data_IF_310757505919
#
_entry.id   IF_310757505919
#
_cell.length_a   1.000
_cell.length_b   1.000
_cell.length_c   1.000
_cell.angle_alpha   90.00
_cell.angle_beta   90.00
_cell.angle_gamma   90.00
#
_symmetry.space_group_name_H-M   'P 1'
#
loop_
_entity.id
_entity.type
_entity.pdbx_description
1 polymer ?
#
# COMPACT_ATOMS: atom_id res chain seq x y z
N UNK A 1 19.59 24.81 14.48
CA UNK A 1 18.84 25.81 14.19
C UNK A 1 17.68 26.38 15.54
N UNK A 2 17.50 27.65 15.02
CA UNK A 2 17.32 28.90 15.77
C UNK A 2 15.88 29.07 15.55
N UNK A 3 14.85 29.59 17.03
CA UNK A 3 13.91 30.22 16.89
C UNK A 3 13.90 31.71 16.78
N UNK A 4 12.60 32.54 16.25
CA UNK A 4 12.88 33.67 15.50
C UNK A 4 11.36 34.37 15.84
N UNK A 5 10.85 35.42 15.37
CA UNK A 5 9.86 36.31 15.92
C UNK A 5 9.55 36.97 15.09
N UNK A 6 8.60 36.94 13.97
CA UNK A 6 8.20 37.89 12.85
C UNK A 6 7.14 38.47 12.92
N UNK A 7 7.41 40.18 13.68
CA UNK A 7 5.68 40.94 13.59
C UNK A 7 5.54 41.66 12.26
N UNK A 8 3.85 40.49 12.14
CA UNK A 8 3.16 41.29 10.86
C UNK A 8 2.96 42.53 11.11
N UNK A 9 3.08 43.67 12.09
CA UNK A 9 2.63 45.00 11.84
C UNK A 9 4.08 45.58 11.24
N UNK A 10 4.87 45.64 11.90
CA UNK A 10 6.11 46.38 12.00
C UNK A 10 6.99 45.72 10.51
N UNK A 11 6.94 44.56 10.10
CA UNK A 11 7.44 43.41 9.28
C UNK A 11 9.17 43.61 9.77
N UNK A 12 9.64 43.29 10.85
CA UNK A 12 10.20 42.82 11.70
C UNK A 12 11.07 41.91 12.12
N UNK A 13 11.82 41.34 11.56
CA UNK A 13 12.49 39.95 12.46
C UNK A 13 13.22 39.56 13.55
N UNK A 14 13.05 39.33 14.65
CA UNK A 14 13.55 39.00 15.94
C UNK A 14 13.83 37.96 16.38
N UNK A 15 15.52 37.32 16.60
CA UNK A 15 16.03 36.22 16.78
C UNK A 15 15.29 36.07 18.58
N UNK A 16 15.25 35.29 18.60
CA UNK A 16 14.41 34.64 20.18
C UNK A 16 15.69 33.69 20.36
N UNK A 17 16.48 33.00 20.33
CA UNK A 17 17.06 32.24 20.70
C UNK A 17 18.91 31.79 19.12
N UNK A 18 19.35 32.27 19.55
CA UNK A 18 20.78 32.36 19.02
C UNK A 18 22.47 31.35 19.21
N UNK A 19 22.15 30.06 18.75
CA UNK A 19 23.31 28.95 19.70
C UNK A 19 23.92 28.19 18.87
N UNK A 20 24.32 27.38 18.92
CA UNK A 20 24.95 26.13 17.82
C UNK A 20 24.08 24.73 18.29
N UNK A 21 22.68 25.08 19.20
CA UNK A 21 21.71 23.45 19.31
C UNK A 21 20.71 23.76 18.13
N UNK A 22 19.66 22.51 18.54
CA UNK A 22 18.83 22.57 17.39
C UNK A 22 17.73 23.19 18.44
N UNK A 23 16.69 24.51 18.10
CA UNK A 23 15.53 24.75 18.82
C UNK A 23 14.29 24.71 18.11
N UNK A 24 13.34 23.81 18.63
CA UNK A 24 12.64 23.14 17.50
C UNK A 24 10.94 23.46 17.99
N UNK A 25 10.20 23.35 16.93
CA UNK A 25 8.85 22.77 17.51
C UNK A 25 8.27 23.97 18.51
N UNK A 26 8.35 25.36 18.23
CA UNK A 26 7.76 26.07 19.30
C UNK A 26 5.98 26.56 19.08
N UNK A 27 5.77 26.64 20.45
CA UNK A 27 4.34 26.64 20.77
C UNK A 27 3.80 27.78 21.82
N UNK A 28 2.89 28.87 21.33
CA UNK A 28 3.04 29.89 22.31
C UNK A 28 2.03 29.47 23.17
N UNK A 29 2.39 29.97 24.54
CA UNK A 29 0.98 30.31 25.63
C UNK A 29 0.10 31.42 25.28
N UNK A 30 -1.36 30.52 25.76
CA UNK A 30 -2.62 31.28 25.58
C UNK A 30 -2.57 32.91 25.97
N UNK A 31 -1.73 33.21 26.67
CA UNK A 31 -1.62 34.59 27.01
C UNK A 31 -0.68 35.60 25.65
N UNK A 32 0.11 34.43 25.57
CA UNK A 32 1.07 35.24 24.09
C UNK A 32 2.19 35.65 24.93
N UNK A 33 2.79 35.65 26.02
CA UNK A 33 3.75 36.00 26.88
C UNK A 33 5.22 34.96 27.00
N UNK A 34 4.98 33.84 26.15
CA UNK A 34 5.26 32.93 26.32
C UNK A 34 5.51 32.07 25.06
N UNK A 35 6.43 31.26 24.81
CA UNK A 35 6.58 30.00 23.88
C UNK A 35 7.50 28.79 25.20
N UNK A 36 7.33 27.88 24.64
CA UNK A 36 7.55 26.58 24.88
C UNK A 36 8.19 25.97 23.40
N UNK A 37 9.55 25.63 23.42
CA UNK A 37 10.21 24.80 22.34
C UNK A 37 11.19 23.50 22.69
N UNK A 38 11.24 22.94 22.36
CA UNK A 38 12.39 21.59 22.28
C UNK A 38 13.51 22.20 21.80
N UNK A 39 14.84 21.78 22.91
CA UNK A 39 15.99 22.06 22.64
C UNK A 39 17.00 20.95 22.86
N UNK A 40 18.27 20.76 22.05
CA UNK A 40 19.60 20.23 22.70
C UNK A 40 20.35 20.45 23.35
N UNK A 41 20.43 21.84 23.83
CA UNK A 41 21.23 22.30 24.25
C UNK A 41 21.98 22.49 26.15
N UNK A 42 21.45 20.84 26.26
CA UNK A 42 22.20 20.42 27.23
C UNK A 42 22.55 18.37 26.90
N UNK A 43 22.34 18.60 26.03
CA UNK A 43 22.81 17.19 24.73
C UNK A 43 22.14 16.29 24.54
N UNK A 44 20.80 17.09 25.31
CA UNK A 44 19.52 15.80 24.94
C UNK A 44 18.25 16.82 24.45
N UNK A 45 17.48 16.56 23.77
CA UNK A 45 16.14 17.13 23.55
C UNK A 45 15.55 16.70 24.80
N UNK A 46 15.03 18.36 25.16
CA UNK A 46 14.13 18.87 26.42
C UNK A 46 13.04 19.95 26.16
N UNK A 47 12.35 20.01 26.78
CA UNK A 47 11.20 21.04 26.95
C UNK A 47 11.92 22.27 27.56
N UNK A 48 11.65 23.24 27.15
CA UNK A 48 11.95 24.83 27.50
C UNK A 48 11.01 26.11 27.19
N UNK A 49 11.22 26.57 27.76
CA UNK A 49 10.14 28.07 27.84
C UNK A 49 10.75 29.45 27.99
N UNK A 50 10.66 30.00 27.05
CA UNK A 50 11.24 31.42 27.06
C UNK A 50 10.30 32.52 26.76
N UNK A 51 10.17 34.15 27.94
CA UNK A 51 9.41 34.89 27.24
C UNK A 51 9.71 36.09 26.36
N UNK A 52 9.12 36.88 26.26
CA UNK A 52 9.71 37.94 24.99
C UNK A 52 10.34 38.52 25.71
N UNK A 53 11.37 38.77 26.71
CA UNK A 53 12.14 39.30 27.18
C UNK A 53 13.48 38.33 27.51
N UNK A 54 13.81 37.47 27.08
CA UNK A 54 14.60 36.80 26.59
C UNK A 54 15.34 35.47 27.99
N UNK A 55 14.11 36.05 28.96
CA UNK A 55 14.29 34.74 30.30
C UNK A 55 13.49 33.55 30.15
N UNK A 56 14.74 32.86 30.00
CA UNK A 56 14.18 31.51 29.67
C UNK A 56 14.32 30.36 30.70
N UNK A 57 13.69 29.32 30.91
CA UNK A 57 13.98 28.17 31.43
C UNK A 57 13.82 26.71 31.47
N UNK A 58 14.39 25.97 31.66
CA UNK A 58 13.75 24.32 31.49
C UNK A 58 12.76 23.79 32.06
N UNK A 59 11.68 23.42 31.34
CA UNK A 59 10.37 22.93 31.82
C UNK A 59 10.30 21.46 31.81
N UNK A 60 11.20 20.28 31.62
CA UNK A 60 11.33 19.31 31.50
C UNK A 60 12.81 18.74 31.85
N UNK A 61 13.08 17.50 32.00
CA UNK A 61 14.21 16.38 32.55
C UNK A 61 13.74 15.00 32.09
N UNK A 62 13.51 14.84 30.61
CA UNK A 62 13.54 13.75 30.57
C UNK A 62 14.65 12.74 29.89
N UNK A 63 14.29 11.75 30.38
CA UNK A 63 15.67 10.79 30.16
C UNK A 63 15.27 9.98 29.06
N UNK A 64 15.86 10.72 27.48
CA UNK A 64 15.44 10.10 26.26
C UNK A 64 15.08 11.93 25.46
N UNK A 65 14.84 11.39 24.65
CA UNK A 65 13.82 12.58 23.81
C UNK A 65 12.32 13.00 24.30
N UNK A 66 12.58 14.36 24.58
CA UNK A 66 11.07 15.29 25.04
C UNK A 66 11.27 16.47 23.58
N UNK A 67 9.88 16.03 22.78
CA UNK A 67 9.44 16.64 21.23
C UNK A 67 8.14 17.37 21.48
N UNK A 68 8.19 18.48 20.56
CA UNK A 68 6.67 18.70 20.17
C UNK A 68 5.83 19.42 21.33
N UNK A 69 6.61 19.88 22.08
CA UNK A 69 6.15 20.60 23.53
C UNK A 69 4.48 21.24 23.02
N UNK A 70 3.33 21.03 24.05
CA UNK A 70 1.97 21.73 24.07
C UNK A 70 1.88 22.30 25.16
N UNK A 71 1.42 23.41 25.56
CA UNK A 71 0.56 23.66 27.00
C UNK A 71 -0.72 22.86 27.45
N UNK A 72 -0.66 23.05 28.35
CA UNK A 72 -1.82 22.21 28.79
C UNK A 72 -3.04 23.22 29.24
N UNK A 73 -4.22 23.23 29.38
CA UNK A 73 -4.94 23.70 29.92
C UNK A 73 -4.26 24.99 31.53
N UNK A 74 -4.79 26.09 31.66
CA UNK A 74 -4.23 26.63 33.17
C UNK A 74 -2.97 26.77 32.91
N UNK A 75 -2.36 26.94 32.04
CA UNK A 75 -0.73 27.38 31.65
C UNK A 75 -0.19 26.59 33.12
N UNK A 76 -0.55 25.69 33.62
CA UNK A 76 0.45 25.07 34.36
C UNK A 76 0.81 23.72 34.23
N UNK A 77 0.80 23.20 33.19
CA UNK A 77 1.27 21.73 32.78
C UNK A 77 1.57 21.81 30.87
N UNK A 78 2.30 20.76 30.79
CA UNK A 78 2.76 20.84 29.47
C UNK A 78 2.82 19.00 29.17
N UNK A 79 2.51 19.07 27.80
CA UNK A 79 2.52 17.77 26.94
C UNK A 79 3.39 18.21 25.84
N UNK A 80 4.36 16.79 25.79
CA UNK A 80 4.75 16.20 24.55
C UNK A 80 5.26 15.20 24.54
N UNK A 81 5.87 14.60 23.31
CA UNK A 81 6.25 13.55 22.42
C UNK A 81 7.13 12.59 23.41
N UNK A 82 7.74 12.10 24.15
CA UNK A 82 8.33 11.09 24.63
C UNK A 82 9.04 10.34 23.75
N UNK A 83 10.34 10.15 23.73
CA UNK A 83 10.69 8.83 23.00
C UNK A 83 12.04 8.13 24.54
N UNK A 84 10.71 7.08 25.07
CA UNK A 84 11.94 6.07 26.08
C UNK A 84 11.58 4.46 25.86
N UNK A 85 12.32 4.24 26.14
CA UNK A 85 12.53 2.52 26.04
C UNK A 85 12.14 1.90 24.34
N UNK A 86 12.48 2.45 23.68
CA UNK A 86 12.08 2.14 22.00
C UNK A 86 10.85 2.66 21.33
N UNK A 87 10.06 3.02 22.49
CA UNK A 87 8.80 3.89 21.74
C UNK A 87 8.35 5.39 22.18
N UNK A 88 7.75 6.06 21.28
CA UNK A 88 7.41 7.05 21.19
C UNK A 88 5.82 7.53 22.16
N UNK A 89 5.41 8.02 23.14
CA UNK A 89 4.47 8.47 24.00
C UNK A 89 4.23 9.79 24.47
N UNK A 90 3.10 9.86 24.53
CA UNK A 90 2.95 11.54 25.18
C UNK A 90 2.76 11.12 26.31
N UNK A 91 3.68 12.40 27.01
CA UNK A 91 3.78 12.69 28.35
C UNK A 91 3.19 14.20 28.69
N UNK A 92 2.62 13.86 30.12
CA UNK A 92 2.39 15.37 30.77
C UNK A 92 2.84 15.66 32.05
N UNK A 93 3.70 16.93 32.11
CA UNK A 93 4.06 17.10 33.26
C UNK A 93 3.58 18.03 33.70
N UNK A 94 3.55 18.28 35.00
CA UNK A 94 3.44 19.55 35.78
C UNK A 94 4.87 20.43 35.74
N UNK A 95 4.75 21.74 35.53
CA UNK A 95 5.65 22.51 35.53
C UNK A 95 5.65 23.40 37.00
N UNK A 96 6.85 23.22 37.11
CA UNK A 96 7.52 23.56 38.87
C UNK A 96 8.30 24.84 38.83
N UNK A 97 8.12 25.67 39.08
CA UNK A 97 9.22 26.98 39.50
C UNK A 97 10.44 26.70 39.81
N UNK A 98 10.19 26.13 41.11
CA UNK A 98 11.28 25.71 41.71
C UNK A 98 12.41 24.72 41.19
N UNK A 99 12.02 23.57 40.18
CA UNK A 99 12.41 23.04 39.49
C UNK A 99 13.66 23.35 38.14
N UNK A 100 13.60 24.25 37.57
CA UNK A 100 13.56 25.26 36.31
C UNK A 100 14.76 25.29 36.38
N UNK A 101 16.25 25.18 35.76
CA UNK A 101 17.07 25.98 35.26
C UNK A 101 17.25 27.29 34.21
N UNK A 102 16.97 28.50 34.99
CA UNK A 102 17.01 29.33 34.22
C UNK A 102 18.00 30.02 33.40
N UNK A 103 18.02 30.03 32.38
CA UNK A 103 18.98 30.86 31.38
C UNK A 103 18.24 31.88 30.70
N UNK A 104 19.32 32.65 30.66
CA UNK A 104 19.30 33.95 29.82
C UNK A 104 19.54 33.59 28.54
N UNK A 105 18.91 34.12 27.32
CA UNK A 105 19.06 34.20 25.72
C UNK A 105 20.07 35.74 25.62
N UNK A 106 21.23 35.59 25.63
CA UNK A 106 21.79 36.70 25.39
C UNK A 106 20.76 37.81 24.60
N UNK A 107 20.94 38.57 25.00
CA UNK A 107 19.63 39.72 24.90
C UNK A 107 19.53 39.72 23.41
N UNK A 108 18.22 39.73 23.02
CA UNK A 108 17.47 40.02 21.69
C UNK A 108 18.49 40.96 20.48
N UNK A 109 19.70 39.78 20.47
CA UNK A 109 20.71 40.74 19.63
C UNK A 109 20.27 40.56 18.16
N UNK A 110 20.09 41.78 17.64
CA UNK A 110 19.93 42.44 16.52
C UNK A 110 18.91 42.35 16.16
N UNK A 111 17.76 43.20 15.68
CA UNK A 111 16.97 43.41 14.75
C UNK A 111 17.85 42.93 13.64
N UNK A 112 17.84 42.04 13.07
CA UNK A 112 17.98 42.30 11.64
C UNK A 112 16.73 42.84 11.07
N UNK A 113 16.73 44.18 10.28
CA UNK A 113 15.52 44.27 9.32
C UNK A 113 15.45 42.92 8.40
N UNK A 114 14.48 42.12 8.79
CA UNK A 114 13.86 41.51 7.54
C UNK A 114 13.36 42.47 6.06
N UNK A 115 14.36 42.48 5.75
CA UNK A 115 14.37 42.84 3.89
C UNK A 115 14.18 41.19 3.32
N UNK A 116 13.47 40.91 3.28
CA UNK A 116 13.86 40.09 1.73
C UNK A 116 14.17 41.33 0.99
N UNK A 117 15.32 41.73 0.38
CA UNK A 117 15.58 41.62 -0.78
C UNK A 117 14.61 41.32 -1.78
N UNK A 118 13.50 42.49 -1.97
CA UNK A 118 12.31 42.54 -2.72
C UNK A 118 12.61 41.79 -3.81
N UNK A 119 12.12 40.64 -4.33
CA UNK A 119 11.96 39.78 -5.53
C UNK A 119 12.40 40.71 -6.47
N UNK A 120 12.76 42.15 -7.02
CA UNK A 120 12.93 42.72 -8.24
C UNK A 120 14.47 42.20 -8.88
N UNK A 121 15.26 42.17 -8.25
CA UNK A 121 15.75 40.85 -8.65
C UNK A 121 15.37 39.63 -9.60
N UNK A 122 14.83 39.97 -10.71
CA UNK A 122 14.57 38.99 -11.35
C UNK A 122 16.10 38.16 -11.17
N UNK A 123 15.93 37.19 -9.87
CA UNK A 123 17.28 35.96 -10.57
C UNK A 123 16.86 35.08 -12.39
N UNK A 124 16.79 35.90 -12.71
CA UNK A 124 17.55 35.03 -14.34
C UNK A 124 17.78 33.85 -14.13
N UNK A 125 16.38 33.03 -13.59
CA UNK A 125 16.47 31.76 -14.00
C UNK A 125 16.30 31.04 -15.48
N UNK A 126 17.88 31.16 -15.77
CA UNK A 126 18.01 30.27 -17.28
C UNK A 126 17.23 28.95 -16.76
N UNK A 127 15.59 29.05 -17.74
CA UNK A 127 14.97 27.43 -17.51
C UNK A 127 15.73 27.10 -18.28
N UNK A 128 16.77 25.97 -18.17
CA UNK A 128 17.12 25.12 -19.25
C UNK A 128 15.86 24.01 -19.30
N UNK A 129 15.61 23.50 -20.63
CA UNK A 129 14.64 22.49 -20.67
C UNK A 129 15.19 21.40 -19.99
N UNK A 130 14.47 20.26 -19.52
CA UNK A 130 14.81 19.16 -18.46
C UNK A 130 14.61 18.04 -19.63
N UNK A 131 16.09 17.47 -19.79
CA UNK A 131 16.23 16.36 -20.86
C UNK A 131 16.31 15.31 -19.70
N UNK A 132 15.19 14.22 -20.03
CA UNK A 132 15.07 12.89 -18.90
C UNK A 132 16.81 12.10 -19.69
N UNK A 133 17.49 11.79 -18.52
CA UNK A 133 18.22 11.03 -18.48
C UNK A 133 17.85 9.34 -17.21
N UNK A 134 17.81 8.61 -17.80
CA UNK A 134 17.45 6.91 -16.97
C UNK A 134 18.20 6.37 -16.45
N UNK A 135 18.58 5.77 -15.28
CA UNK A 135 19.06 5.87 -14.43
C UNK A 135 18.33 4.33 -13.87
N UNK A 136 19.07 3.36 -13.67
CA UNK A 136 18.69 1.89 -12.87
C UNK A 136 18.08 1.91 -11.51
N UNK A 137 16.84 1.63 -11.10
CA UNK A 137 16.80 1.95 -9.62
C UNK A 137 16.63 0.71 -9.18
N UNK A 138 16.24 -0.44 -9.84
CA UNK A 138 16.59 -1.72 -9.35
C UNK A 138 16.33 -2.85 -10.25
N UNK A 139 16.91 -4.24 -10.36
CA UNK A 139 16.58 -5.39 -11.09
C UNK A 139 16.75 -6.48 -9.79
N UNK A 140 15.34 -7.19 -10.18
CA UNK A 140 14.85 -8.13 -9.44
C UNK A 140 14.59 -9.27 -10.13
N UNK A 141 15.02 -10.73 -9.65
CA UNK A 141 15.07 -11.63 -10.52
C UNK A 141 13.85 -12.84 -9.34
N UNK A 142 13.11 -13.56 -9.45
CA UNK A 142 12.38 -14.27 -8.34
C UNK A 142 11.66 -15.36 -9.84
N UNK A 143 10.87 -15.87 -8.64
CA UNK A 143 9.48 -16.45 -9.23
C UNK A 143 8.51 -15.70 -9.50
N UNK A 144 7.89 -15.53 -10.25
CA UNK A 144 6.22 -14.63 -10.69
C UNK A 144 5.36 -16.16 -10.82
N UNK A 145 4.43 -15.78 -10.02
CA UNK A 145 3.17 -16.72 -9.52
C UNK A 145 1.94 -15.49 -10.18
N UNK A 146 1.90 -15.87 -11.33
CA UNK A 146 0.65 -15.11 -11.83
C UNK A 146 -0.33 -16.55 -11.78
N UNK A 147 -1.59 -15.97 -11.38
CA UNK A 147 -2.77 -16.57 -10.73
C UNK A 147 -3.83 -17.28 -12.12
N UNK A 148 -3.36 -16.66 -13.38
CA UNK A 148 -4.16 -16.79 -14.52
C UNK A 148 -3.16 -17.67 -15.77
N UNK A 149 -1.55 -17.31 -14.96
CA UNK A 149 -0.40 -17.80 -15.95
C UNK A 149 0.30 -18.81 -15.72
N UNK A 150 0.07 -19.64 -14.32
CA UNK A 150 0.93 -20.27 -13.49
C UNK A 150 1.97 -19.46 -13.26
N UNK A 151 3.25 -20.53 -12.89
CA UNK A 151 4.22 -20.13 -12.00
C UNK A 151 5.78 -20.05 -13.34
N UNK A 152 6.15 -18.88 -13.50
CA UNK A 152 7.45 -18.78 -14.25
C UNK A 152 8.85 -18.14 -13.34
N UNK A 153 9.12 -17.96 -14.03
CA UNK A 153 11.02 -17.05 -13.92
C UNK A 153 11.05 -15.95 -14.18
N UNK A 154 11.24 -15.10 -13.36
CA UNK A 154 11.20 -13.61 -14.49
C UNK A 154 12.27 -12.98 -13.91
N UNK A 155 12.63 -11.52 -14.83
CA UNK A 155 13.37 -10.53 -14.29
C UNK A 155 12.49 -8.97 -14.76
N UNK A 156 12.64 -8.30 -13.52
CA UNK A 156 12.15 -6.95 -13.49
C UNK A 156 13.03 -5.85 -13.18
N UNK A 157 13.05 -4.83 -14.39
CA UNK A 157 14.25 -3.72 -14.43
C UNK A 157 13.29 -2.58 -14.34
N UNK A 158 13.45 -1.93 -13.78
CA UNK A 158 12.84 -0.47 -13.12
C UNK A 158 13.86 0.48 -13.52
N UNK A 159 13.58 1.46 -14.10
CA UNK A 159 14.33 3.02 -14.65
C UNK A 159 13.44 3.91 -14.67
N UNK A 160 14.23 4.92 -13.95
CA UNK A 160 12.99 5.98 -13.75
C UNK A 160 14.35 7.23 -13.99
N UNK A 161 14.15 8.75 -13.87
CA UNK A 161 14.42 9.78 -14.30
C UNK A 161 14.80 10.56 -12.94
N UNK A 162 15.88 11.30 -12.91
CA UNK A 162 16.30 12.02 -11.64
C UNK A 162 15.42 12.55 -11.40
N UNK A 163 13.70 12.34 -11.45
CA UNK A 163 13.22 13.88 -11.00
C UNK A 163 12.03 12.38 -10.38
N UNK A 164 12.02 11.28 -10.70
CA UNK A 164 10.96 9.98 -10.74
C UNK A 164 9.63 10.13 -11.24
N UNK A 165 9.49 11.22 -12.15
CA UNK A 165 8.33 11.61 -13.10
C UNK A 165 8.23 10.76 -13.97
N UNK A 166 9.39 10.53 -14.80
CA UNK A 166 9.34 9.16 -15.71
C UNK A 166 9.94 8.04 -15.55
N UNK A 167 8.93 6.65 -15.73
CA UNK A 167 9.73 5.44 -15.52
C UNK A 167 9.35 4.52 -16.43
N UNK A 168 10.58 3.38 -16.61
CA UNK A 168 10.83 2.59 -17.56
C UNK A 168 10.33 1.27 -16.65
N UNK A 169 9.40 0.23 -16.94
CA UNK A 169 9.42 -1.36 -16.39
C UNK A 169 9.62 -2.18 -17.71
N UNK A 170 10.57 -2.88 -17.63
CA UNK A 170 10.77 -3.75 -18.27
C UNK A 170 10.63 -5.09 -17.77
N UNK A 171 9.77 -6.17 -18.36
CA UNK A 171 9.33 -7.17 -17.66
C UNK A 171 10.22 -8.34 -18.59
N UNK A 172 10.29 -9.76 -18.34
CA UNK A 172 10.95 -10.18 -19.10
C UNK A 172 10.55 -12.14 -18.25
N UNK A 173 10.00 -12.81 -18.54
CA UNK A 173 9.61 -14.29 -18.23
C UNK A 173 9.85 -15.19 -18.80
N UNK A 174 10.00 -16.47 -18.17
CA UNK A 174 9.35 -17.54 -19.01
C UNK A 174 8.43 -18.62 -18.27
N UNK A 175 7.97 -19.19 -18.44
CA UNK A 175 6.58 -19.80 -18.44
C UNK A 175 6.57 -21.48 -18.50
N UNK A 176 7.79 -21.97 -19.53
CA UNK A 176 8.78 -22.77 -19.51
C UNK A 176 7.99 -23.98 -18.73
N UNK A 177 7.52 -25.17 -18.80
CA UNK A 177 7.44 -26.50 -17.96
C UNK A 177 8.88 -26.92 -18.36
N UNK A 178 8.92 -27.22 -19.57
CA UNK A 178 10.35 -28.38 -20.00
C UNK A 178 11.40 -27.47 -20.69
N UNK A 179 12.35 -27.81 -21.14
CA UNK A 179 13.29 -27.28 -22.14
C UNK A 179 13.01 -27.18 -23.30
N UNK A 180 12.09 -27.71 -23.70
CA UNK A 180 12.22 -27.53 -25.47
C UNK A 180 10.70 -26.29 -25.50
N UNK A 181 10.06 -25.81 -24.13
CA UNK A 181 9.67 -24.75 -24.90
C UNK A 181 9.64 -23.51 -24.30
N UNK A 182 11.03 -23.12 -23.79
CA UNK A 182 11.47 -21.84 -23.42
C UNK A 182 11.29 -21.39 -24.17
N UNK A 183 12.07 -21.05 -25.40
CA UNK A 183 11.75 -19.97 -26.64
C UNK A 183 10.31 -19.96 -26.81
N UNK A 184 9.37 -20.72 -26.43
CA UNK A 184 7.99 -20.88 -26.95
C UNK A 184 7.43 -19.68 -26.04
N UNK A 185 7.37 -20.16 -24.52
CA UNK A 185 7.30 -19.86 -23.65
C UNK A 185 7.72 -18.29 -22.77
N UNK A 186 8.33 -17.27 -23.75
CA UNK A 186 8.95 -16.43 -23.33
C UNK A 186 8.02 -15.26 -23.37
N UNK A 187 8.17 -14.58 -22.27
CA UNK A 187 7.04 -13.50 -22.07
C UNK A 187 8.12 -12.09 -21.73
N UNK A 188 7.69 -11.07 -22.99
CA UNK A 188 8.51 -9.40 -22.70
C UNK A 188 7.28 -8.61 -22.47
N UNK A 189 7.62 -7.51 -21.73
CA UNK A 189 6.84 -6.28 -21.78
C UNK A 189 7.74 -5.08 -21.13
N UNK A 190 7.15 -3.70 -21.97
CA UNK A 190 8.27 -2.59 -21.72
C UNK A 190 6.92 -1.56 -21.69
N UNK A 191 6.59 -1.31 -20.47
CA UNK A 191 5.79 -0.09 -20.03
C UNK A 191 6.82 1.44 -19.86
N UNK A 192 6.11 2.38 -20.62
CA UNK A 192 7.00 3.83 -20.09
C UNK A 192 5.49 4.45 -19.46
N UNK A 193 5.62 4.82 -18.00
CA UNK A 193 4.68 5.80 -16.82
C UNK A 193 5.42 7.58 -17.45
N UNK A 194 4.35 8.28 -17.28
CA UNK A 194 4.96 9.90 -17.23
C UNK A 194 3.91 10.22 -15.96
N UNK A 195 4.27 10.44 -14.62
CA UNK A 195 3.48 11.05 -13.85
C UNK A 195 3.79 12.62 -13.64
N UNK A 196 4.83 13.54 -14.31
CA UNK A 196 4.91 14.67 -14.36
C UNK A 196 3.56 15.75 -13.87
N UNK A 197 2.41 14.74 -14.23
CA UNK A 197 1.26 16.10 -14.36
C UNK A 197 0.11 15.10 -13.35
N UNK A 198 -1.04 15.84 -12.84
CA UNK A 198 -2.25 15.34 -12.62
C UNK A 198 -2.67 14.21 -13.34
N UNK A 199 -2.86 14.45 -14.35
CA UNK A 199 -3.02 12.80 -15.33
C UNK A 199 -1.74 12.56 -15.75
N UNK A 200 -1.65 11.13 -14.86
CA UNK A 200 -0.92 9.95 -15.11
C UNK A 200 -0.98 8.93 -16.42
N UNK A 201 -0.32 8.99 -17.19
CA UNK A 201 -0.36 8.21 -18.76
C UNK A 201 1.23 7.39 -18.56
N UNK A 202 0.53 5.88 -19.51
CA UNK A 202 1.45 4.83 -19.34
C UNK A 202 0.97 4.46 -20.52
N UNK A 203 1.94 4.02 -21.49
CA UNK A 203 1.88 3.35 -22.80
C UNK A 203 3.08 2.32 -22.61
N UNK A 204 2.99 1.12 -23.60
CA UNK A 204 3.88 -0.07 -23.44
C UNK A 204 3.51 -1.17 -24.64
N UNK A 205 4.19 -1.86 -24.78
CA UNK A 205 4.34 -3.03 -25.66
C UNK A 205 4.41 -4.15 -24.94
N UNK A 206 4.48 -5.46 -25.15
CA UNK A 206 4.08 -6.51 -24.62
C UNK A 206 3.61 -7.78 -25.78
N UNK A 207 4.55 -8.93 -25.62
CA UNK A 207 4.04 -10.02 -26.10
C UNK A 207 4.56 -11.42 -25.11
N UNK A 208 3.06 -11.91 -24.45
CA UNK A 208 3.02 -12.75 -23.38
C UNK A 208 2.21 -14.08 -23.91
N UNK A 209 2.58 -14.91 -23.43
CA UNK A 209 2.27 -16.44 -24.03
C UNK A 209 2.29 -17.14 -22.25
N UNK A 210 1.33 -18.17 -22.64
CA UNK A 210 0.69 -18.66 -21.41
C UNK A 210 -0.35 -20.37 -21.84
N UNK A 211 -0.19 -20.97 -21.02
CA UNK A 211 -0.98 -22.07 -20.88
C UNK A 211 -2.58 -21.45 -20.08
N UNK A 212 -3.43 -21.52 -20.78
CA UNK A 212 -5.15 -21.63 -19.63
C UNK A 212 -5.74 -22.67 -19.84
N UNK A 213 -6.57 -21.98 -19.24
CA UNK A 213 -8.21 -23.40 -19.22
C UNK A 213 -9.15 -23.19 -19.75
N UNK A 214 -10.12 -24.05 -20.69
CA UNK A 214 -10.79 -23.24 -20.99
C UNK A 214 -12.39 -23.82 -20.26
N UNK A 215 -13.84 -23.25 -20.64
CA UNK A 215 -14.94 -23.42 -20.13
C UNK A 215 -15.11 -24.98 -19.23
N UNK A 216 -14.24 -25.74 -19.99
CA UNK A 216 -14.62 -27.14 -19.59
C UNK A 216 -13.21 -27.56 -19.03
N UNK A 217 -12.80 -26.90 -18.94
CA UNK A 217 -11.24 -27.61 -18.04
C UNK A 217 -10.25 -27.76 -19.02
N UNK A 218 -10.07 -28.05 -20.30
CA UNK A 218 -9.06 -28.44 -21.02
C UNK A 218 -8.02 -27.05 -21.42
N UNK A 219 -6.96 -27.73 -21.20
CA UNK A 219 -5.69 -26.71 -21.51
C UNK A 219 -5.85 -26.43 -22.54
N UNK A 220 -5.52 -25.06 -23.04
CA UNK A 220 -4.94 -24.34 -24.39
C UNK A 220 -3.96 -23.26 -23.96
N UNK A 221 -3.49 -22.62 -25.13
CA UNK A 221 -1.92 -22.15 -25.77
C UNK A 221 -2.42 -21.04 -26.09
N UNK A 222 -2.08 -19.58 -25.73
CA UNK A 222 -2.12 -18.62 -25.74
C UNK A 222 -1.23 -17.72 -26.03
N UNK A 223 -1.07 -17.14 -27.09
CA UNK A 223 0.09 -15.65 -27.53
C UNK A 223 -1.24 -14.28 -27.76
N UNK A 224 -0.31 -13.68 -26.88
CA UNK A 224 -1.05 -12.58 -27.47
C UNK A 224 -0.06 -11.15 -27.21
N UNK A 225 -0.12 -10.31 -28.62
CA UNK A 225 0.91 -9.61 -28.59
C UNK A 225 0.30 -8.62 -29.34
N UNK A 226 0.83 -7.32 -28.68
CA UNK A 226 0.15 -5.64 -28.25
C UNK A 226 0.45 -4.39 -27.92
N UNK A 227 0.10 -3.81 -27.83
CA UNK A 227 0.49 -2.22 -27.36
C UNK A 227 -1.08 -1.82 -26.00
N UNK A 228 -0.74 -1.44 -25.22
CA UNK A 228 -1.19 -0.91 -24.28
C UNK A 228 -1.26 0.48 -24.10
N UNK A 229 -2.46 1.55 -23.33
CA UNK A 229 -1.97 3.19 -23.31
C UNK A 229 -3.28 2.54 -21.75
N UNK A 230 -2.73 3.62 -20.75
CA UNK A 230 -3.15 3.75 -19.30
C UNK A 230 -2.81 4.90 -19.21
N UNK A 231 -3.94 5.63 -18.54
CA UNK A 231 -4.62 6.63 -18.30
C UNK A 231 -5.15 6.53 -16.54
N UNK A 232 -4.53 7.35 -15.65
CA UNK A 232 -4.58 7.37 -14.36
C UNK A 232 -5.32 8.99 -13.88
N UNK A 233 -6.36 8.82 -13.12
CA UNK A 233 -6.82 10.51 -12.23
C UNK A 233 -6.52 9.92 -11.05
N UNK A 234 -5.92 10.97 -10.22
CA UNK A 234 -5.46 10.88 -8.50
C UNK A 234 -6.90 11.99 -7.96
N UNK A 235 -7.85 11.32 -7.51
CA UNK A 235 -8.50 12.34 -7.11
C UNK A 235 -8.16 12.90 -5.51
N UNK A 236 -7.62 12.11 -5.63
CA UNK A 236 -6.91 12.05 -3.82
C UNK A 236 -5.30 11.06 -3.77
N UNK A 237 -4.94 11.10 -2.19
CA UNK A 237 -3.81 10.20 -1.79
C UNK A 237 -4.16 8.78 -1.90
N UNK A 238 -5.92 8.27 -1.69
CA UNK A 238 -6.29 7.40 -1.31
C UNK A 238 -7.45 6.91 -2.22
N UNK A 239 -7.61 8.01 -3.54
CA UNK A 239 -8.83 7.54 -4.78
C UNK A 239 -7.78 7.89 -5.95
N UNK A 240 -8.60 6.78 -6.76
CA UNK A 240 -8.17 6.70 -8.20
C UNK A 240 -8.99 6.87 -9.42
N UNK A 241 -9.45 7.35 -10.64
CA UNK A 241 -9.78 6.61 -11.28
C UNK A 241 -8.12 6.11 -12.71
N UNK A 242 -8.62 4.55 -13.32
CA UNK A 242 -8.02 4.17 -14.11
C UNK A 242 -8.68 4.19 -15.43
N UNK A 243 -8.24 4.13 -16.57
CA UNK A 243 -8.65 3.68 -17.79
C UNK A 243 -7.62 3.33 -18.82
N UNK A 244 -7.58 2.06 -19.49
CA UNK A 244 -6.84 1.18 -20.13
C UNK A 244 -7.33 1.21 -21.48
N UNK A 245 -6.94 0.85 -22.37
CA UNK A 245 -6.77 0.34 -23.88
C UNK A 245 -5.75 -0.10 -24.44
N UNK A 246 -5.94 -1.37 -24.73
CA UNK A 246 -5.39 -2.52 -25.45
C UNK A 246 -5.30 -3.20 -26.52
N UNK A 247 -5.12 -2.86 -27.23
CA UNK A 247 -5.08 -3.58 -28.62
C UNK A 247 -3.94 -4.77 -28.87
N UNK A 248 -4.36 -5.57 -29.14
CA UNK A 248 -3.36 -7.15 -29.38
C UNK A 248 -4.21 -8.17 -30.28
N UNK A 249 -3.01 -8.53 -31.27
CA UNK A 249 -3.06 -10.18 -31.74
C UNK A 249 -3.27 -11.19 -30.77
N UNK A 250 -4.39 -12.18 -30.44
CA UNK A 250 -4.42 -13.54 -29.53
C UNK A 250 -4.68 -14.04 -30.84
N UNK A 251 -3.66 -15.53 -30.49
CA UNK A 251 -3.95 -16.75 -31.07
C UNK A 251 -3.67 -17.79 -30.12
N UNK A 252 -5.31 -17.99 -30.05
CA UNK A 252 -5.13 -19.20 -28.82
C UNK A 252 -4.84 -20.92 -29.98
N UNK A 253 -4.79 -21.74 -29.40
CA UNK A 253 -4.44 -22.81 -29.83
C UNK A 253 -4.93 -24.25 -29.02
N UNK A 254 -6.52 -24.09 -29.11
CA UNK A 254 -7.62 -25.51 -28.60
C UNK A 254 -7.35 -26.29 -29.03
N UNK A 255 -7.85 -27.67 -28.23
CA UNK A 255 -7.51 -29.08 -28.68
C UNK A 255 -8.32 -28.91 -29.79
N UNK A 256 -9.61 -28.66 -30.41
CA UNK A 256 -10.03 -28.39 -31.32
C UNK A 256 -10.84 -27.68 -32.46
N UNK A 257 -9.73 -26.34 -31.93
CA UNK A 257 -10.21 -25.61 -33.41
C UNK A 257 -8.71 -24.13 -32.65
N UNK A 258 -7.74 -23.54 -33.40
CA UNK A 258 -7.48 -22.63 -33.37
C UNK A 258 -8.11 -21.24 -33.86
N UNK A 259 -8.05 -20.26 -32.53
CA UNK A 259 -8.70 -19.42 -32.67
C UNK A 259 -7.71 -18.15 -33.13
N UNK A 260 -7.75 -16.80 -33.86
CA UNK A 260 -6.57 -16.27 -34.10
C UNK A 260 -7.90 -14.57 -34.33
N UNK A 261 -6.94 -13.84 -33.58
CA UNK A 261 -8.23 -12.51 -33.91
C UNK A 261 -7.37 -11.32 -33.29
N UNK A 262 -7.60 -10.57 -33.49
CA UNK A 262 -7.75 -8.70 -33.27
C UNK A 262 -8.44 -8.48 -32.15
N UNK A 263 -8.18 -8.10 -30.95
CA UNK A 263 -8.35 -7.75 -29.88
C UNK A 263 -7.97 -6.41 -29.28
N UNK A 264 -9.59 -5.44 -29.50
CA UNK A 264 -9.47 -4.01 -28.32
C UNK A 264 -10.55 -4.64 -27.23
N UNK A 265 -8.97 -4.24 -26.10
CA UNK A 265 -9.73 -4.61 -24.55
C UNK A 265 -9.62 -3.44 -23.81
N UNK A 266 -10.94 -2.43 -23.91
CA UNK A 266 -11.23 -1.34 -22.58
C UNK A 266 -11.31 -1.65 -21.20
N UNK A 267 -10.56 -0.99 -20.25
CA UNK A 267 -10.99 -0.91 -19.10
C UNK A 267 -11.27 0.00 -18.31
N UNK A 268 -11.58 0.23 -17.29
CA UNK A 268 -12.33 1.25 -16.48
C UNK A 268 -12.12 1.08 -14.93
N UNK A 269 -11.26 1.38 -14.32
CA UNK A 269 -11.24 1.25 -12.32
C UNK A 269 -11.31 2.28 -11.57
N UNK A 270 -12.47 2.14 -10.74
CA UNK A 270 -12.43 3.05 -9.37
C UNK A 270 -11.32 2.63 -8.23
N UNK A 271 -10.49 2.88 -7.59
CA UNK A 271 -9.88 2.18 -6.72
C UNK A 271 -9.97 3.62 -5.47
N UNK A 272 -10.23 3.00 -4.17
CA UNK A 272 -9.85 3.87 -2.94
C UNK A 272 -9.24 3.15 -2.12
N UNK A 273 -8.39 2.93 -1.30
CA UNK A 273 -7.14 2.95 -0.57
C UNK A 273 -7.41 3.58 0.77
N UNK A 274 -8.13 3.35 1.86
CA UNK A 274 -7.43 4.34 3.26
C UNK A 274 -7.18 3.30 4.31
N UNK A 275 -6.66 1.61 3.71
CA UNK A 275 -6.52 0.88 4.91
C UNK A 275 -4.77 1.48 5.28
N UNK A 276 -5.13 0.78 7.11
CA UNK A 276 -4.08 1.42 7.82
C UNK A 276 -3.34 0.00 8.29
N UNK A 277 -2.15 -0.58 7.58
CA UNK A 277 -1.34 -1.74 7.68
C UNK A 277 -0.70 -2.02 8.75
N UNK A 278 -0.90 -3.12 9.16
CA UNK A 278 0.35 -3.56 10.35
C UNK A 278 0.91 -4.56 9.46
N UNK A 279 2.22 -5.24 9.66
CA UNK A 279 3.08 -6.16 9.45
C UNK A 279 2.45 -7.40 9.02
N UNK A 280 1.01 -8.04 9.62
CA UNK A 280 0.25 -9.25 9.09
C UNK A 280 -0.31 -8.66 8.75
N UNK A 281 -1.23 -7.34 7.81
CA UNK A 281 -2.14 -7.01 7.77
C UNK A 281 -2.76 -5.74 7.76
N UNK A 282 -3.84 -5.41 7.12
CA UNK A 282 -4.71 -4.22 7.31
C UNK A 282 -5.31 -4.19 8.84
N UNK A 283 -5.45 -3.21 9.75
CA UNK A 283 -6.43 -3.32 11.02
C UNK A 283 -7.48 -2.03 10.72
N UNK A 284 -7.27 -1.26 9.72
CA UNK A 284 -8.25 -0.17 10.24
C UNK A 284 -8.61 0.20 8.38
N UNK A 285 -9.58 1.52 8.34
CA UNK A 285 -9.86 1.81 6.99
C UNK A 285 -10.33 0.46 6.09
N UNK A 286 -10.62 1.41 4.80
CA UNK A 286 -11.60 0.61 3.93
C UNK A 286 -10.39 0.40 2.46
N UNK A 287 -11.01 -0.60 1.42
CA UNK A 287 -10.34 -0.28 0.06
C UNK A 287 -11.11 -1.19 -0.85
N UNK A 288 -12.14 0.05 -1.14
CA UNK A 288 -12.70 -0.40 -2.95
C UNK A 288 -12.02 -0.55 -3.99
N UNK A 289 -12.49 -1.32 -5.07
CA UNK A 289 -11.80 -1.91 -6.40
C UNK A 289 -13.62 -2.13 -6.46
N UNK A 290 -13.81 -0.99 -7.89
CA UNK A 290 -14.50 -1.28 -9.00
C UNK A 290 -14.05 -1.19 -10.25
N UNK A 291 -14.13 -2.42 -11.23
CA UNK A 291 -13.86 -2.28 -12.01
C UNK A 291 -15.12 -2.76 -13.26
N UNK A 292 -14.82 -2.18 -14.68
CA UNK A 292 -15.48 -2.81 -16.17
C UNK A 292 -14.61 -2.43 -17.16
N UNK A 293 -14.36 -3.76 -17.70
CA UNK A 293 -14.09 -4.27 -18.78
C UNK A 293 -14.95 -4.74 -20.09
N UNK A 294 -14.58 -4.28 -21.23
CA UNK A 294 -14.87 -4.63 -22.19
C UNK A 294 -14.06 -5.02 -23.45
N UNK A 295 -14.12 -6.51 -23.85
CA UNK A 295 -13.02 -7.06 -24.82
C UNK A 295 -13.93 -7.34 -26.40
N UNK A 296 -13.29 -6.58 -27.27
CA UNK A 296 -14.02 -6.62 -28.59
C UNK A 296 -13.74 -7.57 -29.28
N UNK A 297 -13.57 -8.12 -30.23
CA UNK A 297 -12.80 -8.97 -31.44
C UNK A 297 -13.01 -8.49 -32.58
N UNK A 298 -12.19 -7.56 -33.06
CA UNK A 298 -12.41 -6.15 -34.10
C UNK A 298 -12.69 -7.34 -35.62
N UNK A 299 -12.21 -8.73 -35.88
CA UNK A 299 -11.86 -8.95 -36.66
C UNK A 299 -13.34 -9.73 -37.13
N UNK A 300 -14.47 -10.07 -35.83
CA UNK A 300 -16.02 -10.48 -36.01
C UNK A 300 -16.58 -9.25 -35.95
N UNK A 301 -16.33 -8.15 -35.54
CA UNK A 301 -16.81 -7.07 -34.81
C UNK A 301 -17.75 -7.05 -33.66
N UNK A 302 -17.48 -8.32 -32.86
CA UNK A 302 -18.19 -9.03 -31.98
C UNK A 302 -17.73 -8.65 -30.72
N UNK A 303 -18.54 -8.19 -29.57
CA UNK A 303 -17.74 -8.41 -27.95
C UNK A 303 -17.89 -9.93 -27.62
N UNK A 304 -16.16 -10.31 -27.22
CA UNK A 304 -16.12 -11.41 -26.84
C UNK A 304 -16.55 -11.41 -25.37
N UNK A 305 -16.58 -10.80 -24.26
CA UNK A 305 -16.38 -10.15 -23.25
C UNK A 305 -16.56 -9.02 -22.57
N UNK A 306 -17.65 -8.62 -21.83
CA UNK A 306 -18.11 -7.73 -20.77
C UNK A 306 -18.25 -8.05 -19.36
N UNK A 307 -16.61 -7.65 -18.63
CA UNK A 307 -16.79 -8.07 -17.42
C UNK A 307 -16.98 -7.20 -16.51
N UNK A 308 -17.74 -7.41 -15.38
CA UNK A 308 -17.73 -6.19 -13.89
C UNK A 308 -17.49 -6.37 -12.61
N UNK A 309 -16.65 -6.33 -12.00
CA UNK A 309 -15.84 -6.63 -10.83
C UNK A 309 -16.18 -5.67 -9.82
N UNK A 310 -16.15 -6.02 -8.25
CA UNK A 310 -16.62 -5.37 -7.36
C UNK A 310 -16.03 -6.37 -6.16
N UNK A 311 -15.28 -5.59 -5.89
CA UNK A 311 -13.82 -5.73 -4.30
C UNK A 311 -14.20 -4.95 -3.24
N UNK A 312 -15.04 -5.03 -2.22
CA UNK A 312 -15.01 -3.98 -0.90
C UNK A 312 -14.73 -4.77 0.42
N UNK A 313 -13.74 -4.07 0.47
CA UNK A 313 -13.22 -4.39 2.03
C UNK A 313 -13.19 -3.20 3.35
N UNK A 314 -13.52 -3.58 4.61
CA UNK A 314 -14.05 -3.12 5.35
C UNK A 314 -13.13 -3.82 6.64
N UNK A 315 -12.29 -2.77 7.13
CA UNK A 315 -11.37 -3.12 8.29
C UNK A 315 -11.84 -2.54 9.57
N UNK A 316 -12.35 -2.94 10.56
CA UNK A 316 -12.67 -2.56 12.18
C UNK A 316 -11.89 -2.52 12.83
N UNK A 317 -11.54 -1.59 13.48
CA UNK A 317 -10.67 -1.84 14.62
C UNK A 317 -11.26 -1.56 16.18
N UNK A 318 -10.84 -3.01 16.18
CA UNK A 318 -11.62 -3.45 17.47
C UNK A 318 -10.33 -3.42 18.92
N UNK A 319 -9.29 -2.96 18.60
CA UNK A 319 -8.11 -3.02 19.74
C UNK A 319 -7.14 -2.54 18.86
N UNK A 320 -5.74 -2.16 20.10
CA UNK A 320 -4.45 -1.64 19.47
C UNK A 320 -3.86 -2.36 17.97
N UNK A 321 -3.69 -3.48 18.25
CA UNK A 321 -3.63 -4.41 16.98
C UNK A 321 -4.23 -5.78 16.64
N UNK A 322 -5.87 -5.49 16.89
CA UNK A 322 -7.01 -6.34 16.93
C UNK A 322 -8.00 -5.45 15.60
N UNK A 323 -8.09 -6.56 14.82
CA UNK A 323 -8.70 -6.01 13.67
C UNK A 323 -10.34 -6.81 13.45
N UNK A 324 -11.17 -6.69 12.94
CA UNK A 324 -12.33 -7.45 12.14
C UNK A 324 -12.29 -6.79 11.05
N UNK A 325 -12.11 -7.92 10.31
CA UNK A 325 -12.42 -7.58 8.75
C UNK A 325 -13.21 -8.20 7.68
N UNK A 326 -13.88 -7.81 6.84
CA UNK A 326 -14.80 -8.00 6.16
C UNK A 326 -14.53 -7.74 4.49
N UNK A 327 -15.06 -8.68 3.52
CA UNK A 327 -14.77 -8.55 2.25
C UNK A 327 -15.62 -8.74 1.51
N UNK A 328 -16.08 -8.33 0.56
CA UNK A 328 -17.45 -8.66 -0.44
C UNK A 328 -16.74 -8.89 -1.58
N UNK A 329 -16.66 -9.78 -2.59
CA UNK A 329 -16.29 -9.56 -3.81
C UNK A 329 -17.59 -10.28 -4.68
N UNK A 330 -17.97 -9.42 -6.23
CA UNK A 330 -18.53 -9.88 -6.77
C UNK A 330 -18.37 -9.47 -8.20
N UNK A 331 -18.56 -10.54 -8.82
CA UNK A 331 -17.54 -10.30 -10.35
C UNK A 331 -19.16 -11.12 -11.59
N UNK A 332 -18.85 -10.60 -13.01
CA UNK A 332 -19.68 -10.65 -13.39
C UNK A 332 -19.11 -10.49 -14.74
N UNK A 333 -19.41 -11.30 -15.83
CA UNK A 333 -19.08 -11.58 -17.19
C UNK A 333 -19.98 -11.94 -18.45
N UNK A 334 -19.88 -11.50 -19.38
CA UNK A 334 -21.07 -11.68 -20.64
C UNK A 334 -20.15 -11.68 -22.06
N UNK A 335 -21.31 -11.93 -22.99
CA UNK A 335 -20.65 -12.09 -23.85
C UNK A 335 -20.00 -13.51 -24.90
N UNK A 336 -19.77 -13.86 -26.31
CA UNK A 336 -19.90 -14.96 -26.42
C UNK A 336 -18.26 -15.64 -26.40
N UNK A 337 -17.41 -15.19 -25.57
CA UNK A 337 -16.16 -16.03 -24.73
C UNK A 337 -16.26 -15.21 -23.69
N UNK A 338 -17.24 -15.46 -22.40
CA UNK A 338 -17.08 -14.28 -21.28
C UNK A 338 -16.13 -14.98 -20.60
N UNK A 339 -15.53 -14.12 -19.62
CA UNK A 339 -14.54 -14.35 -18.64
C UNK A 339 -15.01 -15.15 -17.87
N UNK A 340 -14.07 -16.28 -17.62
CA UNK A 340 -14.32 -17.40 -16.33
C UNK A 340 -13.67 -16.57 -15.03
N UNK A 341 -14.57 -16.67 -13.75
CA UNK A 341 -14.04 -16.30 -12.58
C UNK A 341 -13.71 -17.75 -11.63
N UNK A 342 -12.69 -17.79 -10.79
CA UNK A 342 -12.70 -18.86 -10.42
C UNK A 342 -12.05 -18.51 -8.65
N UNK A 343 -12.95 -19.44 -7.46
CA UNK A 343 -12.58 -18.84 -6.50
C UNK A 343 -12.45 -20.35 -5.49
N UNK A 344 -11.65 -20.14 -4.41
CA UNK A 344 -11.04 -21.35 -4.16
C UNK A 344 -9.30 -20.86 -3.71
N UNK A 345 -8.98 -21.84 -2.68
CA UNK A 345 -7.39 -21.86 -2.55
C UNK A 345 -7.56 -20.61 -0.76
N UNK A 346 -6.33 -20.53 -0.63
CA UNK A 346 -6.43 -19.47 0.63
C UNK A 346 -6.09 -18.07 0.53
N UNK A 347 -6.49 -17.57 -0.85
CA UNK A 347 -6.54 -16.14 -0.94
C UNK A 347 -8.28 -16.04 -1.05
N UNK A 348 -8.79 -16.86 -1.11
CA UNK A 348 -10.30 -16.40 -1.45
C UNK A 348 -11.75 -17.23 -0.49
N UNK A 349 -11.44 -18.78 -1.21
CA UNK A 349 -12.09 -19.77 -0.19
C UNK A 349 -11.46 -20.52 0.11
N UNK A 350 -11.05 -20.51 1.84
CA UNK A 350 -10.08 -21.39 2.37
C UNK A 350 -10.57 -22.90 2.46
N UNK A 351 -9.31 -23.74 2.34
CA UNK A 351 -9.74 -24.84 2.94
C UNK A 351 -10.05 -25.72 1.45
N UNK A 352 -10.68 -24.76 0.57
CA UNK A 352 -10.51 -25.65 -0.91
C UNK A 352 -9.69 -25.55 -1.77
N UNK A 353 -9.56 -26.16 -2.55
CA UNK A 353 -8.82 -26.69 -3.75
C UNK A 353 -8.85 -24.98 -4.59
N UNK A 354 -7.89 -24.79 -5.02
CA UNK A 354 -7.80 -23.37 -6.29
C UNK A 354 -9.22 -24.07 -7.40
N UNK A 355 -9.56 -23.09 -7.93
CA UNK A 355 -10.48 -23.65 -8.90
C UNK A 355 -12.20 -24.51 -8.74
N UNK A 356 -12.23 -24.32 -7.14
CA UNK A 356 -13.65 -24.86 -6.89
C UNK A 356 -14.56 -24.80 -7.14
N UNK A 357 -14.76 -23.71 -7.30
CA UNK A 357 -15.83 -22.72 -8.02
C UNK A 357 -15.17 -22.05 -8.63
N UNK A 358 -16.45 -22.37 -10.33
CA UNK A 358 -15.75 -21.84 -11.36
C UNK A 358 -17.41 -21.22 -12.24
N UNK A 359 -17.54 -19.72 -13.02
CA UNK A 359 -18.27 -19.49 -13.42
C UNK A 359 -18.26 -18.22 -14.07
N UNK A 360 -18.88 -17.92 -14.98
CA UNK A 360 -18.97 -16.23 -15.49
C UNK A 360 -19.82 -15.10 -14.32
N UNK A 361 -20.32 -15.97 -13.44
CA UNK A 361 -20.68 -14.76 -12.18
C UNK A 361 -19.93 -15.47 -10.66
N UNK A 362 -19.38 -14.81 -10.37
CA UNK A 362 -18.95 -15.39 -9.07
C UNK A 362 -19.08 -14.60 -7.53
N UNK A 363 -19.27 -15.03 -6.18
CA UNK A 363 -19.50 -14.11 -4.88
C UNK A 363 -18.74 -14.55 -3.97
N UNK A 364 -18.05 -13.89 -3.12
CA UNK A 364 -17.56 -14.46 -1.62
C UNK A 364 -17.87 -13.35 -0.61
N UNK A 365 -17.93 -13.63 0.30
CA UNK A 365 -18.15 -13.15 1.47
C UNK A 365 -16.86 -13.83 2.25
N UNK A 366 -15.89 -13.00 2.65
CA UNK A 366 -14.86 -13.19 3.88
C UNK A 366 -14.86 -12.56 5.02
N UNK A 367 -14.97 -13.20 6.01
CA UNK A 367 -14.71 -12.68 7.35
C UNK A 367 -14.04 -12.97 8.51
N UNK A 368 -12.84 -11.97 9.08
CA UNK A 368 -11.90 -12.63 9.75
C UNK A 368 -11.66 -11.31 11.48
N UNK A 369 -11.38 -12.43 12.38
CA UNK A 369 -11.40 -11.71 13.68
C UNK A 369 -9.83 -12.01 13.84
N UNK A 370 -9.25 -11.03 13.86
CA UNK A 370 -7.39 -10.89 14.23
C UNK A 370 -7.65 -10.00 15.47
N UNK A 371 -6.71 -10.99 16.03
CA UNK A 371 -6.10 -10.89 17.87
C UNK A 371 -4.74 -11.27 17.62
N UNK A 372 -3.84 -10.36 18.11
CA UNK A 372 -2.24 -10.29 18.35
C UNK A 372 -2.45 -11.07 19.60
N UNK A 373 -1.48 -12.29 19.29
CA UNK A 373 -1.24 -13.71 20.38
C UNK A 373 0.19 -13.11 21.18
N UNK A 374 1.13 -12.90 20.26
CA UNK A 374 2.23 -12.49 20.36
C UNK A 374 2.69 -11.42 20.12
N UNK A 375 3.44 -9.87 20.51
CA UNK A 375 3.60 -9.15 20.13
C UNK A 375 5.10 -8.88 19.18
N UNK A 376 5.98 -10.13 19.70
CA UNK A 376 7.17 -10.10 19.29
C UNK A 376 7.58 -11.38 19.78
N UNK A 377 8.55 -12.21 18.57
CA UNK A 377 9.04 -14.09 19.02
C UNK A 377 10.33 -13.50 18.54
N UNK A 378 11.10 -13.49 19.58
CA UNK A 378 12.80 -13.68 19.87
C UNK A 378 12.88 -15.25 19.83
N UNK A 379 13.34 -16.25 18.62
CA UNK A 379 13.98 -17.31 18.89
C UNK A 379 15.86 -17.41 19.12
N UNK A 380 15.97 -17.49 19.89
CA UNK A 380 17.56 -17.97 20.00
C UNK A 380 18.30 -19.22 19.12
N UNK A 381 19.04 -19.06 18.48
CA UNK A 381 19.66 -19.84 17.67
C UNK A 381 21.19 -19.80 17.98
N UNK A 382 22.20 -20.64 18.01
CA UNK A 382 23.28 -20.87 17.93
C UNK A 382 24.43 -19.76 17.21
N UNK A 383 23.71 -19.40 16.19
CA UNK A 383 23.89 -18.57 15.05
C UNK A 383 23.47 -16.75 15.07
N UNK A 384 22.90 -16.70 16.21
CA UNK A 384 21.98 -15.05 16.87
C UNK A 384 20.54 -15.75 16.83
N UNK A 385 20.32 -14.55 17.34
CA UNK A 385 18.64 -14.33 17.98
C UNK A 385 17.96 -14.07 16.43
N UNK A 386 16.73 -14.85 16.00
CA UNK A 386 15.75 -14.43 15.06
C UNK A 386 14.55 -13.59 15.65
N UNK A 387 13.98 -12.46 15.37
CA UNK A 387 13.05 -11.58 16.09
C UNK A 387 12.17 -11.88 14.39
N UNK A 388 10.93 -11.96 15.31
CA UNK A 388 9.90 -12.02 14.54
C UNK A 388 8.83 -10.78 15.25
N UNK A 389 8.50 -10.09 14.26
CA UNK A 389 7.61 -8.86 14.69
C UNK A 389 6.66 -9.07 15.24
N UNK A 390 5.83 -10.12 14.85
CA UNK A 390 4.30 -10.36 15.55
C UNK A 390 3.83 -11.74 15.53
N UNK A 391 2.89 -12.43 16.08
CA UNK A 391 2.56 -13.86 15.88
C UNK A 391 0.39 -13.43 16.25
N UNK A 392 0.05 -13.44 15.32
CA UNK A 392 -1.49 -12.63 15.63
C UNK A 392 -2.57 -13.94 15.10
N UNK A 393 -3.60 -14.32 15.35
CA UNK A 393 -4.69 -15.54 15.57
C UNK A 393 -5.60 -14.98 14.88
N UNK A 394 -6.13 -15.88 14.35
CA UNK A 394 -7.32 -15.57 13.35
C UNK A 394 -8.57 -16.25 13.68
N UNK A 395 -9.49 -15.68 13.71
CA UNK A 395 -10.72 -17.26 13.65
C UNK A 395 -11.58 -16.37 11.92
N UNK A 396 -11.80 -16.82 11.35
CA UNK A 396 -12.88 -17.03 9.97
C UNK A 396 -13.85 -17.51 9.67
N UNK A 397 -14.74 -17.07 8.49
CA UNK A 397 -15.69 -17.42 7.72
C UNK A 397 -15.85 -16.89 6.56
N UNK A 398 -16.12 -17.96 5.84
CA UNK A 398 -15.80 -17.51 4.05
C UNK A 398 -17.11 -18.21 3.75
N UNK A 399 -17.96 -18.01 3.08
CA UNK A 399 -18.86 -18.17 2.08
C UNK A 399 -18.50 -17.93 0.42
N UNK A 400 -18.72 -18.65 -0.58
CA UNK A 400 -18.63 -18.48 -2.04
C UNK A 400 -19.66 -19.16 -2.29
N UNK A 401 -19.82 -18.60 -3.89
CA UNK A 401 -20.62 -19.18 -4.85
C UNK A 401 -20.21 -18.78 -6.07
N UNK A 402 -20.23 -19.64 -7.45
CA UNK A 402 -20.45 -19.18 -8.84
C UNK A 402 -21.01 -19.72 -9.68
N UNK A 403 -21.26 -19.62 -10.78
CA UNK A 403 -22.29 -20.31 -11.87
C UNK A 403 -22.25 -19.50 -13.08
N UNK A 404 -22.87 -20.52 -14.16
CA UNK A 404 -23.18 -19.61 -15.03
C UNK A 404 -24.51 -19.57 -15.27
N UNK A 405 -24.84 -18.10 -16.15
CA UNK A 405 -26.53 -18.27 -16.33
C UNK A 405 -27.75 -19.41 -16.70
N UNK A 406 -26.97 -20.26 -17.25
CA UNK A 406 -27.64 -21.60 -17.75
C UNK A 406 -27.76 -22.47 -16.66
N UNK A 407 -26.91 -22.59 -15.75
CA UNK A 407 -26.80 -23.22 -14.94
C UNK A 407 -27.90 -23.06 -13.13
N UNK A 408 -28.84 -23.74 -13.21
CA UNK A 408 -29.77 -22.93 -11.85
C UNK A 408 -29.28 -23.55 -11.19
N UNK A 409 -28.29 -24.25 -11.01
CA UNK A 409 -27.58 -25.32 -9.31
C UNK A 409 -26.80 -24.16 -9.04
N UNK A 410 -27.12 -22.75 -8.13
CA UNK A 410 -26.56 -22.21 -7.14
C UNK A 410 -25.92 -23.24 -6.24
N UNK A 411 -24.59 -23.91 -5.69
CA UNK A 411 -23.94 -25.07 -4.95
C UNK A 411 -22.94 -23.48 -3.86
N UNK A 412 -23.32 -22.76 -3.03
CA UNK A 412 -22.88 -22.11 -2.08
C UNK A 412 -21.91 -23.12 -1.35
N UNK A 413 -20.48 -22.66 -1.59
CA UNK A 413 -19.71 -23.81 -0.72
C UNK A 413 -19.12 -22.25 0.68
N UNK A 414 -18.86 -22.66 1.67
CA UNK A 414 -18.57 -22.15 3.09
C UNK A 414 -17.53 -22.93 3.58
N UNK A 415 -16.58 -21.88 4.04
CA UNK A 415 -15.37 -22.80 5.01
C UNK A 415 -15.43 -21.90 6.31
N UNK A 416 -14.94 -22.43 7.69
CA UNK A 416 -14.75 -21.70 9.07
C UNK A 416 -14.11 -21.80 9.67
N UNK A 417 -12.65 -21.56 10.62
CA UNK A 417 -11.69 -21.95 10.93
C UNK A 417 -10.98 -20.91 11.60
N UNK A 418 -10.14 -21.39 12.41
CA UNK A 418 -8.89 -20.73 13.20
C UNK A 418 -7.66 -20.43 11.98
N UNK A 419 -6.77 -19.49 12.83
CA UNK A 419 -5.58 -19.70 11.63
C UNK A 419 -4.24 -18.58 12.49
N UNK A 420 -2.95 -19.10 12.28
CA UNK A 420 -1.98 -17.72 12.36
C UNK A 420 -1.66 -17.03 11.37
N UNK A 421 -0.94 -16.03 11.38
CA UNK A 421 -0.61 -14.92 10.61
C UNK A 421 0.52 -14.36 11.56
N UNK A 422 1.90 -14.52 10.75
CA UNK A 422 3.30 -14.38 11.44
C UNK A 422 3.80 -13.25 10.20
N UNK A 423 4.20 -12.06 10.19
CA UNK A 423 4.98 -10.80 9.46
C UNK A 423 6.47 -11.59 9.64
N UNK A 424 6.42 -11.63 7.71
CA UNK A 424 7.98 -12.26 7.26
C UNK A 424 8.96 -10.83 6.69
N UNK A 425 9.11 -9.91 7.55
CA UNK A 425 9.66 -8.70 7.64
C UNK A 425 8.29 -7.61 6.50
N UNK A 426 8.47 -6.49 5.76
CA UNK A 426 7.68 -5.54 4.91
C UNK A 426 6.89 -6.31 4.11
N UNK A 427 7.53 -7.81 3.73
CA UNK A 427 7.40 -8.33 2.22
C UNK A 427 6.48 -9.20 2.29
N UNK A 428 5.89 -9.66 2.99
CA UNK A 428 5.02 -11.18 3.31
C UNK A 428 4.30 -11.55 4.53
N UNK A 429 3.19 -12.20 4.75
CA UNK A 429 3.04 -12.89 5.78
C UNK A 429 2.69 -13.92 5.89
N UNK A 430 3.46 -15.23 6.84
CA UNK A 430 3.06 -16.32 6.63
C UNK A 430 1.69 -16.66 7.23
N UNK A 431 1.42 -17.75 6.57
CA UNK A 431 -0.43 -18.02 7.21
C UNK A 431 -0.29 -19.44 7.33
N UNK A 432 -0.76 -19.93 8.51
CA UNK A 432 -1.12 -21.20 8.69
C UNK A 432 -3.12 -21.36 8.77
N UNK A 433 -3.63 -21.87 8.11
CA UNK A 433 -5.51 -22.07 8.14
C UNK A 433 -6.13 -23.17 8.39
N UNK A 434 -6.66 -23.46 9.58
CA UNK A 434 -7.31 -24.82 9.60
C UNK A 434 -8.76 -24.28 9.81
N UNK A 435 -9.38 -25.50 8.74
CA UNK A 435 -10.44 -25.27 7.78
C UNK A 435 -11.55 -26.23 8.04
N UNK A 436 -12.81 -26.17 8.60
CA UNK A 436 -13.58 -26.98 8.25
C UNK A 436 -14.66 -26.29 7.14
N UNK A 437 -15.13 -27.18 5.97
CA UNK A 437 -15.44 -26.97 4.82
C UNK A 437 -17.31 -27.62 5.35
N UNK A 438 -18.04 -26.58 4.28
CA UNK A 438 -19.12 -26.74 4.17
C UNK A 438 -20.21 -26.72 2.91
N UNK A 439 -21.47 -26.79 2.57
CA UNK A 439 -22.17 -27.10 1.66
C UNK A 439 -23.45 -25.88 1.84
N UNK A 440 -23.31 -25.48 3.41
CA UNK A 440 -24.10 -25.11 4.13
C UNK A 440 -25.55 -25.51 4.54
N UNK A 441 -25.36 -26.86 4.22
CA UNK A 441 -26.50 -28.63 4.73
C UNK A 441 -25.56 -28.89 5.41
N UNK A 442 -24.59 -29.22 5.11
CA UNK A 442 -23.70 -30.14 6.08
C UNK A 442 -22.12 -29.67 6.35
N UNK A 443 -21.69 -29.96 7.44
CA UNK A 443 -20.09 -29.82 7.66
C UNK A 443 -19.73 -30.94 7.52
N UNK A 444 -18.59 -31.30 6.68
CA UNK A 444 -17.78 -32.47 6.47
C UNK A 444 -16.51 -32.15 7.45
N UNK A 445 -16.81 -33.83 8.21
CA UNK A 445 -15.65 -33.97 9.05
C UNK A 445 -14.52 -33.99 9.12
N UNK A 446 -13.67 -34.00 7.61
CA UNK A 446 -12.56 -33.62 7.87
C UNK A 446 -12.21 -32.67 7.78
N UNK A 447 -10.74 -32.08 8.17
CA UNK A 447 -10.84 -30.96 8.34
C UNK A 447 -8.87 -30.33 7.50
N UNK A 448 -8.94 -29.23 6.89
CA UNK A 448 -8.27 -29.00 5.71
C UNK A 448 -7.49 -27.79 6.46
N UNK A 449 -5.94 -28.28 6.42
CA UNK A 449 -4.60 -27.62 6.86
C UNK A 449 -4.02 -26.58 5.89
N UNK A 450 -4.03 -25.33 5.54
CA UNK A 450 -3.03 -24.93 4.18
C UNK A 450 -2.33 -23.88 4.92
N UNK A 451 -1.12 -24.24 4.11
CA UNK A 451 -0.08 -23.48 4.58
C UNK A 451 0.07 -21.94 3.06
N UNK A 452 0.45 -20.84 3.27
CA UNK A 452 0.82 -19.88 2.48
C UNK A 452 1.22 -18.64 2.39
N UNK A 453 1.71 -18.46 1.98
CA UNK A 453 2.23 -16.75 1.84
C UNK A 453 2.28 -15.83 1.20
N UNK A 454 1.98 -14.73 1.65
CA UNK A 454 1.33 -13.42 1.18
C UNK A 454 -0.08 -12.67 1.94
N UNK A 455 -0.25 -11.59 1.51
CA UNK A 455 -1.30 -10.63 1.97
C UNK A 455 -2.67 -11.43 1.15
N UNK A 456 -3.62 -11.15 1.54
CA UNK A 456 -5.00 -11.37 1.80
C UNK A 456 -5.94 -10.15 1.53
N UNK A 457 -5.41 -9.36 1.97
CA UNK A 457 -6.41 -7.95 2.49
C UNK A 457 -5.76 -6.94 2.56
#
# INVERSE_FOLDING_TARGET
MNLFLFDLQSRELFFLTNGPWQDLSPAWSAGGDRILFTSDREGMHNVYSVDLAGSGRRESRFVGTAMDPQWGPGENKVTFVGYNQGTFRIYTAELHPDSSTAFELDALLARAPWNPKGGSESIACDSIEYAPSYGLDFAQGGVLVDPTMGAGQGLQFVMSDMMGDRIRVLQLSNTAQTTDEILSHFNVALVHFNLSSRVNYGYGGYHLVGDFYDEQGFPFFERRAGVEFIARYPFSRYARAEASAALYHSTKEELLRDRKGLILQNHFSLTRDTSLWLMTGPIDGERYYLSFGISTDLSSGTAESIAGIVDLRKYFRVGLRSAYAVRFLGEVSYGSDPHRFSLGGPFSLRGYPRFALTGTRAALLSQELRIPLIRQFVLSTPLGGLEFPSLQGVVFFDGATAWVPDDRSLSPLGSFGVGLRMGLGPFAALKLDIAKLTDFEYVEKGTEVGLSLGWNY
#
